data_IF_633575950813
#
_entry.id   IF_633575950813
#
_cell.length_a   1.000
_cell.length_b   1.000
_cell.length_c   1.000
_cell.angle_alpha   90.00
_cell.angle_beta   90.00
_cell.angle_gamma   90.00
#
_symmetry.space_group_name_H-M   'P 1'
#
loop_
_entity.id
_entity.type
_entity.pdbx_description
1 polymer ?
#
# COMPACT_ATOMS: atom_id res chain seq x y z
N UNK A 1 12.93 11.58 -3.00
CA UNK A 1 13.38 11.14 -4.92
C UNK A 1 12.14 12.32 -5.29
N UNK A 2 12.91 13.03 -6.52
CA UNK A 2 11.84 14.26 -6.80
C UNK A 2 10.92 13.88 -8.31
N UNK A 3 10.13 14.42 -9.22
CA UNK A 3 9.70 13.65 -9.82
C UNK A 3 9.78 13.55 -11.06
N UNK A 4 11.30 14.05 -11.13
CA UNK A 4 11.91 13.93 -13.05
C UNK A 4 12.95 12.87 -12.61
N UNK A 5 13.36 12.37 -11.13
CA UNK A 5 13.73 11.20 -10.48
C UNK A 5 12.96 9.77 -11.32
N UNK A 6 11.58 10.23 -10.27
CA UNK A 6 10.71 9.08 -10.58
C UNK A 6 10.19 9.06 -12.02
N UNK A 7 10.34 9.79 -12.40
CA UNK A 7 10.03 9.39 -14.47
C UNK A 7 11.06 8.84 -14.99
N UNK A 8 12.47 9.19 -14.73
CA UNK A 8 13.87 8.38 -15.28
C UNK A 8 13.40 6.97 -14.96
N UNK A 9 13.35 6.94 -13.46
CA UNK A 9 13.37 5.52 -12.92
C UNK A 9 12.38 4.56 -13.58
N UNK A 10 10.89 4.87 -14.18
CA UNK A 10 9.96 4.47 -14.71
C UNK A 10 10.05 4.80 -16.03
N UNK A 11 10.95 5.27 -16.87
CA UNK A 11 10.76 5.25 -18.15
C UNK A 11 9.76 6.39 -18.92
N UNK A 12 9.59 7.13 -18.24
CA UNK A 12 8.28 8.05 -18.63
C UNK A 12 8.78 9.84 -19.13
N UNK A 13 8.14 10.13 -19.37
CA UNK A 13 8.10 12.01 -19.17
C UNK A 13 7.63 12.36 -17.76
N UNK A 14 8.39 13.17 -17.04
CA UNK A 14 8.25 13.99 -16.00
C UNK A 14 6.51 14.72 -16.13
N UNK A 15 6.01 14.79 -17.35
CA UNK A 15 4.80 15.78 -17.46
C UNK A 15 4.17 14.14 -17.08
N UNK A 16 4.02 12.84 -17.33
CA UNK A 16 3.28 11.83 -16.99
C UNK A 16 2.98 11.49 -15.66
N UNK A 17 3.93 12.01 -14.79
CA UNK A 17 4.21 12.24 -13.19
C UNK A 17 2.63 12.89 -13.09
N UNK A 18 3.06 14.10 -13.54
CA UNK A 18 2.58 15.10 -13.23
C UNK A 18 0.94 14.54 -13.49
N UNK A 19 0.41 14.55 -14.71
CA UNK A 19 -0.94 13.62 -14.60
C UNK A 19 -1.35 12.93 -14.08
N UNK A 20 -0.70 11.50 -13.68
CA UNK A 20 -0.81 10.70 -12.48
C UNK A 20 -1.67 11.15 -11.25
N UNK A 21 -0.75 12.78 -10.79
CA UNK A 21 -0.90 12.86 -9.59
C UNK A 21 -2.28 13.45 -9.39
N UNK A 22 -2.47 14.46 -10.47
CA UNK A 22 -3.88 15.06 -10.80
C UNK A 22 -5.13 13.84 -10.96
N UNK A 23 -5.03 12.84 -11.30
CA UNK A 23 -5.77 11.87 -11.57
C UNK A 23 -6.63 12.20 -13.20
N UNK A 24 -5.70 13.42 -13.90
CA UNK A 24 -6.17 13.09 -15.62
C UNK A 24 -5.71 12.17 -16.15
N UNK A 25 -4.81 11.12 -16.11
CA UNK A 25 -4.67 9.67 -16.41
C UNK A 25 -4.30 8.78 -15.44
N UNK A 26 -4.78 7.89 -16.15
CA UNK A 26 -4.65 6.11 -15.24
C UNK A 26 -3.12 5.60 -15.53
N UNK A 27 -2.45 5.23 -15.13
CA UNK A 27 -1.46 4.07 -15.55
C UNK A 27 -1.75 3.01 -16.03
N UNK A 28 -0.62 2.34 -17.35
CA UNK A 28 -0.68 1.37 -17.81
C UNK A 28 -0.36 0.05 -16.43
N UNK A 29 -0.62 -0.94 -16.87
CA UNK A 29 -0.20 -2.23 -15.70
C UNK A 29 0.91 -2.02 -15.65
N UNK A 30 1.93 -2.04 -17.13
CA UNK A 30 3.54 -2.04 -17.17
C UNK A 30 3.86 -0.76 -15.71
N UNK A 31 3.52 0.17 -16.00
CA UNK A 31 3.32 1.40 -15.79
C UNK A 31 3.11 1.12 -14.16
N UNK A 32 2.46 0.88 -13.71
CA UNK A 32 1.92 0.71 -12.58
C UNK A 32 2.91 -0.23 -11.41
N UNK A 33 3.42 -1.16 -12.06
CA UNK A 33 4.46 -2.77 -11.54
C UNK A 33 6.04 -1.93 -11.38
N UNK A 34 6.35 -0.88 -12.58
CA UNK A 34 7.53 -0.37 -12.35
C UNK A 34 7.28 1.00 -11.36
N UNK A 35 6.25 1.66 -11.36
CA UNK A 35 6.23 2.42 -9.98
C UNK A 35 6.34 1.60 -9.00
N UNK A 36 5.67 0.84 -8.95
CA UNK A 36 6.15 -0.74 -7.22
C UNK A 36 6.98 -0.73 -7.15
N UNK A 37 8.40 -1.59 -8.11
CA UNK A 37 9.08 -1.86 -7.94
C UNK A 37 9.91 -0.56 -7.27
N UNK A 38 10.01 0.60 -8.01
CA UNK A 38 10.72 1.93 -7.67
C UNK A 38 10.55 1.94 -5.71
N UNK A 39 9.13 1.44 -5.28
CA UNK A 39 8.74 1.71 -3.74
C UNK A 39 8.98 1.08 -2.79
N UNK A 40 9.43 -0.48 -3.73
CA UNK A 40 9.38 -1.89 -2.67
C UNK A 40 7.74 -2.30 -2.12
N UNK A 41 7.09 -1.90 -2.89
CA UNK A 41 5.44 -1.73 -2.26
C UNK A 41 4.61 -2.80 -3.01
N UNK A 42 3.68 -3.16 -2.77
CA UNK A 42 2.76 -4.27 -3.73
C UNK A 42 1.83 -2.86 -4.75
N UNK A 43 1.40 -3.56 -5.43
CA UNK A 43 0.43 -2.63 -6.49
C UNK A 43 -0.82 -1.82 -5.39
N UNK A 44 -1.58 -3.04 -4.77
CA UNK A 44 -2.77 -2.78 -3.61
C UNK A 44 -2.25 -1.12 -2.70
N UNK A 45 -0.85 -1.51 -2.12
CA UNK A 45 -0.56 -0.23 -1.17
C UNK A 45 -0.23 1.35 -2.20
N UNK A 46 0.59 0.97 -3.43
CA UNK A 46 0.89 2.12 -4.04
C UNK A 46 -0.61 2.92 -5.10
N UNK A 47 -1.40 2.30 -5.16
CA UNK A 47 -2.58 2.00 -5.76
C UNK A 47 -3.96 1.91 -5.05
N UNK A 48 -4.22 2.13 -3.62
CA UNK A 48 -5.45 1.63 -2.96
C UNK A 48 -6.40 2.59 -3.27
N UNK A 49 -7.84 2.46 -3.22
CA UNK A 49 -8.71 2.62 -3.66
C UNK A 49 -9.35 3.09 -2.52
N UNK A 50 -8.43 3.03 -1.47
CA UNK A 50 -9.16 3.51 0.12
C UNK A 50 -8.35 4.55 0.39
N UNK A 51 -8.70 5.73 1.05
CA UNK A 51 -7.46 6.34 1.46
C UNK A 51 -7.32 6.11 2.37
N UNK A 52 -5.42 6.67 2.79
CA UNK A 52 -4.69 6.25 3.87
C UNK A 52 -5.18 7.07 4.92
N UNK A 53 -5.26 6.59 6.02
CA UNK A 53 -5.94 6.92 7.26
C UNK A 53 -4.44 8.13 8.33
N UNK A 54 -4.72 8.69 9.26
CA UNK A 54 -3.46 9.40 9.83
C UNK A 54 -2.43 8.17 10.40
N UNK A 55 -1.56 8.44 9.64
CA UNK A 55 -0.14 7.63 10.64
C UNK A 55 -0.78 7.01 11.77
N UNK A 56 -0.73 8.28 12.45
CA UNK A 56 -0.40 8.47 14.13
C UNK A 56 -2.01 7.36 14.20
N UNK A 57 -2.79 6.99 13.72
CA UNK A 57 -4.21 6.13 14.28
C UNK A 57 -3.77 4.89 14.16
N UNK A 58 -2.82 4.65 12.49
CA UNK A 58 -2.74 3.53 12.36
C UNK A 58 -1.77 2.48 13.09
N UNK A 59 -0.45 3.69 13.58
CA UNK A 59 0.83 3.59 14.78
C UNK A 59 -0.04 2.92 16.48
N UNK A 60 -0.91 3.86 16.60
CA UNK A 60 -1.36 4.09 17.98
C UNK A 60 -2.75 2.73 18.14
N UNK A 61 -2.95 2.53 16.91
CA UNK A 61 -4.39 1.54 17.28
C UNK A 61 -4.47 0.75 18.34
N UNK A 62 -5.42 0.61 19.51
CA UNK A 62 -5.50 -0.34 20.67
C UNK A 62 -6.17 -1.27 19.69
N UNK A 63 -5.76 -2.24 19.44
CA UNK A 63 -5.94 -3.94 19.59
C UNK A 63 -5.79 -4.84 18.43
N UNK A 64 -4.45 -4.37 17.63
CA UNK A 64 -3.58 -5.53 16.67
C UNK A 64 -2.87 -6.80 17.87
N UNK A 65 -4.03 -6.78 18.82
CA UNK A 65 -3.42 -8.54 19.39
C UNK A 65 -3.91 -8.93 18.00
N UNK A 66 -3.21 -10.07 17.66
CA UNK A 66 -3.37 -10.92 16.99
C UNK A 66 -4.70 -12.18 17.72
N UNK A 67 -5.33 -12.36 16.59
CA UNK A 67 -6.02 -13.03 16.75
C UNK A 67 -5.91 -14.13 15.91
N UNK A 68 -5.38 -15.67 16.20
CA UNK A 68 -4.44 -16.32 15.52
C UNK A 68 -3.73 -17.16 16.07
N UNK A 69 -3.79 -17.64 17.46
CA UNK A 69 -2.72 -18.61 18.20
C UNK A 69 -3.90 -20.00 18.31
N UNK A 70 -3.40 -20.78 17.84
CA UNK A 70 -4.41 -22.36 17.24
C UNK A 70 -4.79 -23.23 18.28
N UNK A 71 -6.13 -23.41 18.27
CA UNK A 71 -6.51 -24.44 19.40
C UNK A 71 -5.67 -25.66 20.09
N UNK A 72 -6.06 -25.40 20.73
CA UNK A 72 -6.02 -26.79 21.85
C UNK A 72 -5.94 -26.51 23.58
N UNK A 73 -6.96 -26.83 24.26
CA UNK A 73 -7.58 -28.04 24.70
C UNK A 73 -8.96 -27.69 25.47
N UNK A 74 -9.89 -28.31 24.87
CA UNK A 74 -10.84 -28.47 26.00
C UNK A 74 -10.70 -29.89 26.62
N UNK A 75 -11.17 -30.33 27.91
CA UNK A 75 -12.40 -29.53 29.05
C UNK A 75 -11.92 -29.44 30.21
N UNK A 76 -12.80 -29.34 30.74
CA UNK A 76 -13.49 -29.72 32.32
C UNK A 76 -14.69 -29.13 32.63
N UNK A 77 -15.87 -30.37 32.64
CA UNK A 77 -17.28 -29.81 33.38
C UNK A 77 -17.14 -29.68 34.31
N UNK A 78 -17.79 -29.37 35.64
CA UNK A 78 -18.39 -30.19 36.66
C UNK A 78 -18.94 -28.61 37.46
N UNK A 79 -20.33 -29.09 38.09
CA UNK A 79 -21.37 -28.66 38.47
C UNK A 79 -20.96 -27.15 39.61
#
# INVERSE_FOLDING_TARGET
MTRAQLAHLVDVNPQTVGALERGDHYPSLDLAFRICDVFDLPVEAVFSRAEFGPLSTEVYRPGRITEGSEKTSVPNESD
#
